data_IF_396323868607
#
_entry.id   IF_396323868607
#
_cell.length_a   1.000
_cell.length_b   1.000
_cell.length_c   1.000
_cell.angle_alpha   90.00
_cell.angle_beta   90.00
_cell.angle_gamma   90.00
#
_symmetry.space_group_name_H-M   'P 1'
#
loop_
_entity.id
_entity.type
_entity.pdbx_description
1 polymer ?
#
# COMPACT_ATOMS: atom_id res chain seq x y z
N UNK A 1 13.44 -12.52 2.48
CA UNK A 1 12.34 -11.78 2.56
C UNK A 1 12.46 -10.48 1.87
N UNK A 2 11.90 -9.86 1.05
CA UNK A 2 11.87 -8.11 0.60
C UNK A 2 11.55 -7.04 1.31
N UNK A 3 10.71 -7.34 1.70
CA UNK A 3 10.27 -6.09 3.02
C UNK A 3 9.05 -6.52 3.50
N UNK A 4 8.45 -5.85 4.14
CA UNK A 4 7.01 -6.03 5.17
C UNK A 4 6.36 -4.85 5.59
N UNK A 5 4.90 -4.73 5.61
CA UNK A 5 4.06 -4.07 6.25
C UNK A 5 3.21 -4.65 7.40
N UNK A 6 4.05 -4.02 8.37
CA UNK A 6 3.83 -4.74 9.80
C UNK A 6 4.03 -6.38 9.77
N UNK A 7 3.13 -6.80 9.88
CA UNK A 7 2.81 -8.21 10.41
C UNK A 7 2.79 -9.11 8.25
N UNK A 8 2.13 -8.41 7.83
CA UNK A 8 2.62 -8.79 6.01
C UNK A 8 3.96 -8.78 5.59
N UNK A 9 4.52 -9.92 5.42
CA UNK A 9 5.70 -10.53 5.17
C UNK A 9 5.54 -10.30 3.62
N UNK A 10 6.28 -9.78 2.58
CA UNK A 10 6.87 -9.57 1.18
C UNK A 10 7.48 -10.81 1.12
N UNK A 11 7.61 -11.59 0.22
CA UNK A 11 9.06 -12.67 0.36
C UNK A 11 8.73 -13.52 -1.03
N UNK A 12 9.34 -13.42 -1.88
CA UNK A 12 9.85 -14.78 -2.77
C UNK A 12 10.96 -16.01 -2.84
N UNK A 13 10.57 -16.87 -2.36
CA UNK A 13 10.85 -18.07 -1.79
C UNK A 13 10.35 -19.28 -2.98
N UNK A 14 11.30 -20.44 -3.06
CA UNK A 14 10.68 -22.07 -3.65
C UNK A 14 9.47 -22.02 -3.84
N UNK A 15 8.62 -22.39 -2.17
CA UNK A 15 8.00 -22.42 -1.43
C UNK A 15 6.68 -21.69 -1.93
N UNK A 16 6.97 -19.88 -1.72
CA UNK A 16 6.01 -18.97 -1.58
C UNK A 16 6.52 -17.47 -2.51
N UNK A 17 5.63 -17.34 -3.26
CA UNK A 17 5.85 -15.83 -3.88
C UNK A 17 4.85 -14.91 -3.69
N UNK A 18 5.03 -14.21 -2.74
CA UNK A 18 4.34 -12.82 -2.04
C UNK A 18 4.89 -11.29 -2.60
N UNK A 19 4.93 -10.69 -3.67
CA UNK A 19 5.67 -9.35 -3.98
C UNK A 19 4.16 -8.66 -4.49
N UNK A 20 5.18 -7.35 -4.92
CA UNK A 20 4.51 -6.18 -5.27
C UNK A 20 4.78 -5.82 -6.41
N UNK A 21 3.47 -5.18 -7.25
CA UNK A 21 3.74 -5.19 -8.30
C UNK A 21 3.67 -3.46 -8.67
N UNK A 22 4.01 -2.53 -9.60
CA UNK A 22 3.21 -1.10 -10.15
C UNK A 22 3.80 -0.43 -8.18
N UNK A 23 5.06 -0.54 -7.55
CA UNK A 23 4.94 0.10 -6.09
C UNK A 23 5.38 1.94 -7.03
N UNK A 24 4.43 2.44 -5.99
CA UNK A 24 4.70 3.91 -6.40
C UNK A 24 4.39 4.47 -5.01
N UNK A 25 5.12 5.67 -4.57
CA UNK A 25 5.35 6.43 -3.81
C UNK A 25 5.35 7.98 -4.50
N UNK A 26 4.07 8.71 -4.14
CA UNK A 26 3.77 10.15 -4.09
C UNK A 26 3.86 11.10 -3.31
N UNK A 27 4.52 12.27 -3.36
CA UNK A 27 5.11 12.89 -1.99
C UNK A 27 4.43 14.47 -2.29
N UNK A 28 3.88 15.33 -1.74
CA UNK A 28 3.63 16.70 -2.23
C UNK A 28 4.07 17.74 -0.99
N UNK A 29 4.77 19.29 -1.43
CA UNK A 29 4.39 20.04 -0.38
C UNK A 29 3.07 21.18 -0.62
N UNK A 30 2.79 21.30 0.39
CA UNK A 30 1.04 22.17 0.73
C UNK A 30 2.04 23.77 0.23
N UNK A 31 1.58 24.23 -0.48
CA UNK A 31 2.14 25.44 -0.98
C UNK A 31 0.77 26.61 -1.17
N UNK A 32 0.36 27.67 -0.79
CA UNK A 32 -0.36 28.99 -0.60
C UNK A 32 -0.27 30.00 -2.07
N UNK A 33 -0.67 30.28 -2.99
CA UNK A 33 -0.79 31.33 -3.86
C UNK A 33 -1.46 32.60 -3.52
N UNK A 34 -0.48 34.25 -3.25
CA UNK A 34 -0.88 35.05 -2.96
C UNK A 34 -1.12 35.83 -3.79
N UNK A 35 -2.27 36.05 -4.18
CA UNK A 35 -2.60 37.00 -5.76
C UNK A 35 -2.61 38.79 -5.33
N UNK A 36 -1.64 39.06 -6.36
CA UNK A 36 -0.60 40.97 -6.09
C UNK A 36 -1.37 41.37 -7.82
N UNK A 37 -2.14 42.64 -7.21
CA UNK A 37 -2.67 43.28 -8.23
C UNK A 37 -1.58 43.71 -9.17
N UNK A 38 -1.79 42.93 -11.17
CA UNK A 38 -1.05 43.70 -11.60
C UNK A 38 0.05 42.40 -11.82
N UNK A 39 0.23 41.90 -10.52
CA UNK A 39 1.86 41.29 -10.50
C UNK A 39 1.38 39.49 -10.69
N UNK A 40 2.48 38.79 -10.86
CA UNK A 40 2.29 37.45 -10.46
C UNK A 40 2.22 36.86 -9.01
N UNK A 41 1.35 35.86 -8.78
CA UNK A 41 1.03 35.55 -7.71
C UNK A 41 2.32 35.20 -6.45
N UNK A 42 2.80 35.35 -5.54
CA UNK A 42 3.61 34.96 -4.55
C UNK A 42 3.33 33.79 -3.76
N UNK A 43 4.17 32.83 -3.92
CA UNK A 43 3.99 31.25 -3.58
C UNK A 43 4.75 31.51 -1.81
N UNK A 44 3.81 30.90 -1.06
CA UNK A 44 4.30 30.71 0.69
C UNK A 44 4.18 29.40 0.75
N UNK A 45 5.48 28.93 1.43
CA UNK A 45 5.04 27.57 1.53
C UNK A 45 4.63 27.20 2.91
N UNK A 46 3.72 26.07 3.10
CA UNK A 46 2.74 25.68 4.41
C UNK A 46 3.83 25.10 5.34
N UNK A 47 3.85 23.67 4.55
CA UNK A 47 4.39 22.48 5.26
C UNK A 47 4.30 21.58 4.47
N UNK A 48 5.02 20.18 4.26
CA UNK A 48 5.19 19.13 3.41
C UNK A 48 3.27 18.34 3.80
N UNK A 49 2.78 17.58 2.80
CA UNK A 49 1.90 16.89 2.72
C UNK A 49 1.68 15.33 3.08
N UNK A 50 1.32 14.87 3.68
CA UNK A 50 0.96 13.13 3.80
C UNK A 50 1.54 12.52 2.69
N UNK A 51 2.16 11.70 3.17
CA UNK A 51 3.08 11.08 1.63
C UNK A 51 1.55 9.74 1.43
N UNK A 52 1.74 9.28 0.14
CA UNK A 52 0.56 8.33 -0.35
C UNK A 52 1.63 7.20 -1.00
N UNK A 53 0.80 6.00 -0.80
CA UNK A 53 1.94 4.60 -1.65
C UNK A 53 1.00 3.95 -2.07
N UNK A 54 1.25 3.46 -3.09
CA UNK A 54 0.14 2.22 -3.91
C UNK A 54 1.03 1.09 -4.58
N UNK A 55 0.40 -0.32 -4.37
CA UNK A 55 0.94 -1.25 -4.86
C UNK A 55 0.17 -1.99 -5.47
N UNK A 56 0.35 -2.98 -6.20
CA UNK A 56 -0.68 -4.05 -6.10
C UNK A 56 0.02 -5.71 -5.89
N UNK A 57 -0.82 -6.51 -5.36
CA UNK A 57 -0.36 -8.06 -5.21
C UNK A 57 -0.64 -8.62 -5.72
N UNK A 58 0.01 -9.44 -6.33
CA UNK A 58 -1.06 -11.06 -7.07
C UNK A 58 -1.26 -12.02 -5.70
N UNK A 59 -2.17 -12.70 -5.61
CA UNK A 59 -2.32 -13.84 -4.57
C UNK A 59 -2.79 -15.35 -5.45
N UNK A 60 -2.09 -15.49 -5.34
CA UNK A 60 -2.08 -17.26 -6.13
C UNK A 60 -2.04 -18.47 -5.60
N UNK A 61 -2.97 -19.21 -5.37
CA UNK A 61 -2.81 -20.76 -4.77
C UNK A 61 -1.94 -21.93 -5.40
N UNK A 62 -1.26 -21.60 -6.33
CA UNK A 62 0.39 -21.62 -6.85
C UNK A 62 1.35 -21.04 -6.60
N UNK A 63 1.26 -19.91 -6.00
CA UNK A 63 2.24 -19.33 -5.01
C UNK A 63 2.71 -19.77 -3.53
N UNK A 64 1.97 -21.06 -3.10
CA UNK A 64 1.66 -21.38 -1.93
C UNK A 64 0.89 -20.81 -0.61
N UNK A 65 0.06 -19.92 -1.16
CA UNK A 65 -0.44 -19.22 -0.39
C UNK A 65 -1.81 -19.29 -0.49
N UNK A 66 -2.81 -19.15 0.59
CA UNK A 66 -4.39 -18.79 0.64
C UNK A 66 -5.22 -17.75 0.47
N UNK A 67 -5.77 -17.11 -1.01
CA UNK A 67 -5.86 -15.71 -1.22
C UNK A 67 -6.74 -15.66 -0.68
N UNK A 68 -8.07 -15.91 -0.38
CA UNK A 68 -8.88 -15.53 0.76
C UNK A 68 -8.39 -15.04 2.35
N UNK A 69 -7.57 -15.91 3.01
CA UNK A 69 -7.10 -15.79 4.21
C UNK A 69 -6.17 -14.36 3.64
N UNK A 70 -5.14 -14.12 3.17
CA UNK A 70 -4.56 -13.14 2.83
C UNK A 70 -5.15 -11.94 2.34
N UNK A 71 -6.24 -11.84 1.86
CA UNK A 71 -7.02 -11.08 1.64
C UNK A 71 -7.62 -10.50 2.84
N UNK A 72 -8.29 -11.36 3.40
CA UNK A 72 -8.85 -11.42 5.27
C UNK A 72 -8.01 -10.52 6.01
N UNK A 73 -6.70 -10.89 6.29
CA UNK A 73 -5.86 -10.16 6.78
C UNK A 73 -5.31 -8.55 6.37
N UNK A 74 -5.33 -8.10 5.21
CA UNK A 74 -5.49 -7.29 4.56
C UNK A 74 -6.42 -6.38 5.46
N UNK A 75 -7.77 -6.87 4.97
CA UNK A 75 -8.93 -6.29 5.10
C UNK A 75 -9.12 -5.94 6.80
N UNK A 76 -8.75 -6.77 7.97
CA UNK A 76 -8.72 -6.68 9.01
C UNK A 76 -7.75 -5.51 9.15
N UNK A 77 -6.43 -5.42 8.93
CA UNK A 77 -5.30 -4.65 8.82
C UNK A 77 -6.12 -3.39 7.97
N UNK A 78 -6.84 -3.21 7.42
CA UNK A 78 -7.53 -1.38 6.87
C UNK A 78 -8.28 -1.42 7.75
N UNK A 79 -9.20 -2.54 7.87
CA UNK A 79 -10.63 -1.67 9.18
C UNK A 79 -10.31 -1.83 10.55
N UNK A 80 -9.07 -2.12 10.91
CA UNK A 80 -8.22 -1.72 12.33
C UNK A 80 -7.57 -0.35 12.72
N UNK A 81 -7.31 0.10 11.43
CA UNK A 81 -6.50 1.65 11.02
C UNK A 81 -5.14 1.53 12.26
N UNK A 82 -4.69 0.45 11.61
CA UNK A 82 -3.24 0.48 12.90
C UNK A 82 -2.51 0.89 11.89
N UNK A 83 -1.79 1.63 12.87
CA UNK A 83 -0.27 2.08 11.87
C UNK A 83 0.96 1.22 12.24
N UNK A 84 1.26 0.68 10.83
CA UNK A 84 2.90 -0.08 10.92
C UNK A 84 3.45 0.33 10.16
N UNK A 85 4.94 0.12 10.44
CA UNK A 85 5.74 0.29 9.27
C UNK A 85 5.69 -0.20 8.37
N UNK A 86 6.31 0.40 7.55
CA UNK A 86 6.55 -0.05 5.75
C UNK A 86 7.93 -0.42 5.24
N UNK A 87 8.71 -1.54 5.11
CA UNK A 87 9.77 -1.92 5.48
C UNK A 87 10.06 -2.78 3.79
N UNK A 88 11.11 -2.13 3.10
CA UNK A 88 11.40 -2.84 1.64
C UNK A 88 13.36 -2.64 1.86
N UNK A 89 14.00 -4.00 1.40
CA UNK A 89 15.42 -3.75 1.58
C UNK A 89 15.84 -3.95 2.55
N UNK A 90 15.17 -4.18 4.05
CA UNK A 90 15.94 -3.92 5.22
C UNK A 90 15.53 -2.75 5.50
N UNK A 91 15.24 -1.53 4.61
CA UNK A 91 14.70 -0.01 5.47
C UNK A 91 13.71 0.39 5.24
N UNK A 92 13.53 0.99 6.49
CA UNK A 92 11.98 1.15 6.35
C UNK A 92 12.23 2.61 5.62
N UNK A 93 10.75 2.47 5.17
CA UNK A 93 10.24 3.45 4.11
C UNK A 93 9.54 4.97 4.65
N UNK A 94 10.49 5.80 4.47
CA UNK A 94 9.94 7.17 5.28
C UNK A 94 10.06 7.03 6.42
N UNK A 95 9.87 8.27 7.32
CA UNK A 95 10.15 8.45 8.90
C UNK A 95 8.79 7.99 9.82
N UNK A 96 7.71 8.05 9.48
CA UNK A 96 6.37 7.85 10.03
C UNK A 96 6.00 6.57 9.33
N UNK A 97 5.00 6.45 10.56
CA UNK A 97 4.01 4.92 10.43
C UNK A 97 2.88 5.18 8.88
N UNK A 98 2.49 3.88 8.58
CA UNK A 98 1.48 3.89 7.97
C UNK A 98 0.38 2.84 7.72
N UNK A 99 -0.91 3.66 7.38
CA UNK A 99 -2.00 3.23 7.20
C UNK A 99 -2.73 2.85 6.12
N UNK A 100 -3.26 1.39 6.11
CA UNK A 100 -3.81 1.11 4.75
C UNK A 100 -5.27 2.04 4.70
N UNK A 101 -5.18 3.17 3.57
CA UNK A 101 -6.73 3.80 3.58
C UNK A 101 -7.62 3.14 2.62
N UNK A 102 -6.69 2.50 1.47
CA UNK A 102 -8.05 1.87 0.78
C UNK A 102 -7.17 0.56 0.19
N UNK A 103 -8.50 -0.56 -0.40
CA UNK A 103 -7.77 -2.04 -0.40
C UNK A 103 -8.93 -2.26 -1.67
N UNK A 104 -8.54 -2.41 -2.58
CA UNK A 104 -9.03 -2.81 -3.79
C UNK A 104 -8.85 -4.66 -3.72
N UNK A 105 -10.07 -5.21 -4.24
CA UNK A 105 -9.71 -6.37 -4.51
C UNK A 105 -10.60 -7.10 -5.69
N UNK A 106 -9.34 -7.84 -6.65
CA UNK A 106 -10.06 -8.24 -7.88
C UNK A 106 -10.02 -9.84 -7.47
N UNK A 107 -11.18 -10.69 -7.61
CA UNK A 107 -11.94 -11.87 -7.11
C UNK A 107 -11.56 -12.74 -8.21
N UNK A 108 -10.25 -13.07 -9.00
CA UNK A 108 -10.48 -13.63 -10.67
C UNK A 108 -10.52 -14.88 -10.84
N UNK A 109 -10.46 -15.89 -10.09
CA UNK A 109 -10.53 -17.39 -10.24
C UNK A 109 -10.62 -17.81 -9.19
N UNK A 110 -12.07 -18.37 -9.13
CA UNK A 110 -13.02 -19.04 -8.34
C UNK A 110 -13.55 -20.53 -9.13
N UNK A 111 -12.65 -21.51 -8.27
CA UNK A 111 -13.32 -22.81 -8.84
C UNK A 111 -14.81 -23.54 -8.71
N UNK A 112 -15.17 -24.95 -9.01
CA UNK A 112 -16.61 -25.15 -8.51
C UNK A 112 -17.61 -25.37 -7.43
N UNK A 113 -16.11 -25.44 -6.49
CA UNK A 113 -16.68 -25.30 -5.04
C UNK A 113 -16.49 -23.87 -4.15
N UNK A 114 -16.40 -22.94 -5.13
CA UNK A 114 -16.30 -21.14 -4.26
C UNK A 114 -15.46 -21.48 -3.62
N UNK A 115 -14.21 -22.01 -3.99
CA UNK A 115 -12.63 -21.57 -3.22
C UNK A 115 -11.90 -20.32 -4.35
N UNK A 116 -11.79 -19.46 -3.79
CA UNK A 116 -10.60 -18.63 -4.03
C UNK A 116 -9.50 -18.81 -4.83
N UNK A 117 -9.17 -19.17 -6.00
CA UNK A 117 -7.88 -19.63 -6.63
C UNK A 117 -6.92 -18.73 -6.54
N UNK A 118 -7.18 -17.75 -7.34
CA UNK A 118 -6.70 -16.47 -8.06
C UNK A 118 -7.74 -14.96 -7.57
N UNK A 119 -6.30 -14.27 -6.73
CA UNK A 119 -7.17 -13.00 -6.59
C UNK A 119 -5.68 -11.81 -6.61
N UNK A 120 -6.03 -10.50 -7.45
CA UNK A 120 -5.57 -9.50 -7.00
C UNK A 120 -6.05 -8.18 -5.94
N UNK A 121 -4.83 -7.55 -5.53
CA UNK A 121 -5.16 -6.41 -4.16
C UNK A 121 -4.77 -5.01 -5.05
N UNK A 122 -4.97 -4.29 -4.95
CA UNK A 122 -4.31 -3.06 -5.35
C UNK A 122 -4.43 -2.19 -3.72
N UNK A 123 -3.37 -1.82 -3.37
CA UNK A 123 -3.35 -1.29 -1.53
C UNK A 123 -3.14 0.27 -1.79
N UNK A 124 -3.99 0.91 -1.26
CA UNK A 124 -3.47 2.06 -1.06
C UNK A 124 -3.00 2.56 0.75
N UNK A 125 -1.76 3.16 0.96
CA UNK A 125 -0.94 3.27 1.96
C UNK A 125 -0.81 5.10 2.19
N UNK A 126 -1.47 5.81 3.16
CA UNK A 126 -0.99 6.61 3.87
C UNK A 126 -0.62 7.22 4.95
N UNK A 127 0.59 7.88 4.87
CA UNK A 127 1.43 8.39 6.21
C UNK A 127 1.14 8.68 7.50
N UNK A 128 0.84 8.14 8.29
CA UNK A 128 0.31 8.50 9.83
C UNK A 128 1.14 9.53 10.59
N UNK A 129 0.87 10.77 10.39
CA UNK A 129 1.44 11.68 11.78
C UNK A 129 1.22 12.08 12.64
#
# INVERSE_FOLDING_TARGET
MIGALGDVVFVASADTIRTFEDFKRSSSGRWAAHAVLGKKPVSQFIGPDLDKVTFKIRFDVMYGMNPRAELNRLLEMQRSGVAVPLVIGGKALGVNLWVVTDLDQDWNTIDNKGNLLKANANITLQEYA
#
